data_IF_471193808723
#
_entry.id   IF_471193808723
#
_cell.length_a   1.000
_cell.length_b   1.000
_cell.length_c   1.000
_cell.angle_alpha   90.00
_cell.angle_beta   90.00
_cell.angle_gamma   90.00
#
_symmetry.space_group_name_H-M   'P 1'
#
loop_
_entity.id
_entity.type
_entity.pdbx_description
1 polymer ?
#
# COMPACT_ATOMS: atom_id res chain seq x y z
N UNK A 1 -20.49 53.42 14.08
CA UNK A 1 -19.95 51.55 12.70
C UNK A 1 -19.95 50.75 13.85
N UNK A 2 -21.31 49.98 13.69
CA UNK A 2 -21.35 48.80 14.23
C UNK A 2 -19.99 47.05 13.53
N UNK A 3 -19.62 47.10 14.61
CA UNK A 3 -18.48 45.92 13.79
C UNK A 3 -19.17 44.80 13.74
N UNK A 4 -18.74 44.14 12.14
CA UNK A 4 -19.21 43.07 11.47
C UNK A 4 -19.19 41.95 12.66
N UNK A 5 -20.30 41.05 13.14
CA UNK A 5 -20.41 39.79 14.22
C UNK A 5 -20.10 38.83 12.96
N UNK A 6 -18.76 38.63 13.15
CA UNK A 6 -17.82 36.93 13.05
C UNK A 6 -18.80 36.08 13.19
N UNK A 7 -19.85 35.56 11.86
CA UNK A 7 -20.52 34.41 12.21
C UNK A 7 -19.78 33.33 11.87
N UNK A 8 -19.53 32.53 13.02
CA UNK A 8 -18.45 30.87 13.26
C UNK A 8 -19.34 30.28 11.79
N UNK A 9 -18.84 29.81 10.97
CA UNK A 9 -19.15 29.07 9.80
C UNK A 9 -19.93 28.09 9.93
N UNK A 10 -21.12 27.38 9.20
CA UNK A 10 -22.37 26.49 9.84
C UNK A 10 -21.63 24.94 9.94
N UNK A 11 -21.88 23.92 10.80
CA UNK A 11 -21.46 22.53 10.93
C UNK A 11 -21.36 22.42 9.42
N UNK A 12 -22.13 22.22 8.60
CA UNK A 12 -22.12 21.71 6.93
C UNK A 12 -21.26 22.66 6.56
N UNK A 13 -20.63 23.26 6.36
CA UNK A 13 -19.57 24.13 5.61
C UNK A 13 -18.14 23.30 6.07
N UNK A 14 -18.18 23.67 7.36
CA UNK A 14 -17.00 23.39 8.34
C UNK A 14 -16.76 21.71 7.91
N UNK A 15 -17.77 20.85 7.98
CA UNK A 15 -17.90 19.42 7.20
C UNK A 15 -17.66 19.32 5.57
N UNK A 16 -17.98 20.10 4.76
CA UNK A 16 -17.29 20.06 4.06
C UNK A 16 -15.96 20.84 3.18
N UNK A 17 -16.10 21.54 3.87
CA UNK A 17 -14.18 22.18 3.57
C UNK A 17 -13.29 20.93 4.56
N UNK A 18 -13.75 20.49 5.62
CA UNK A 18 -13.13 19.18 6.06
C UNK A 18 -12.76 17.91 5.05
N UNK A 19 -13.69 17.79 4.71
CA UNK A 19 -13.80 16.67 3.38
C UNK A 19 -13.15 17.05 2.29
N UNK A 20 -13.17 18.27 1.66
CA UNK A 20 -12.15 18.92 0.32
C UNK A 20 -10.86 19.08 0.72
N UNK A 21 -10.60 19.28 2.06
CA UNK A 21 -9.22 19.31 2.39
C UNK A 21 -8.44 18.24 2.25
N UNK A 22 -9.25 17.26 3.29
CA UNK A 22 -8.53 15.73 2.97
C UNK A 22 -8.52 14.92 1.53
N UNK A 23 -9.86 15.02 0.77
CA UNK A 23 -9.35 14.46 -0.84
C UNK A 23 -8.51 15.21 -1.42
N UNK A 24 -8.13 16.33 -1.45
CA UNK A 24 -6.90 17.05 -1.99
C UNK A 24 -5.53 16.61 -1.11
N UNK A 25 -5.49 16.75 -0.09
CA UNK A 25 -4.41 15.76 0.89
C UNK A 25 -4.17 14.74 0.58
N UNK A 26 -4.84 13.68 0.47
CA UNK A 26 -5.03 12.41 0.20
C UNK A 26 -4.60 12.18 -1.87
N UNK A 27 -5.01 12.79 -2.78
CA UNK A 27 -4.58 13.02 -3.86
C UNK A 27 -3.40 13.37 -4.17
N UNK A 28 -2.72 14.48 -3.59
CA UNK A 28 -1.48 15.04 -3.71
C UNK A 28 -0.20 13.71 -2.89
N UNK A 29 -1.16 12.86 -2.38
CA UNK A 29 0.17 12.53 -1.39
C UNK A 29 0.13 11.04 -2.23
N UNK A 30 -0.67 10.95 -2.66
CA UNK A 30 -0.85 9.55 -3.95
C UNK A 30 -0.17 9.91 -4.75
N UNK A 31 -0.35 10.95 -5.48
CA UNK A 31 0.68 11.52 -6.86
C UNK A 31 1.96 11.50 -6.10
N UNK A 32 2.64 12.01 -5.27
CA UNK A 32 3.93 11.99 -4.84
C UNK A 32 4.39 10.73 -4.48
N UNK A 33 3.26 9.81 -4.16
CA UNK A 33 3.76 8.05 -4.06
C UNK A 33 4.07 7.82 -5.27
N UNK A 34 3.21 7.95 -6.58
CA UNK A 34 3.51 7.45 -7.82
C UNK A 34 4.62 8.28 -8.28
N UNK A 35 4.94 9.43 -8.18
CA UNK A 35 6.31 9.92 -8.29
C UNK A 35 7.73 9.75 -7.54
N UNK A 36 7.54 8.76 -6.77
CA UNK A 36 8.90 8.24 -6.02
C UNK A 36 9.94 7.53 -7.25
N UNK A 37 11.06 7.60 -7.32
CA UNK A 37 11.80 6.70 -7.83
C UNK A 37 11.03 5.14 -7.84
N UNK A 38 11.49 4.26 -9.13
CA UNK A 38 10.88 3.10 -9.49
C UNK A 38 11.88 1.93 -8.84
N UNK A 39 13.00 2.29 -9.17
CA UNK A 39 14.24 1.13 -9.27
C UNK A 39 14.65 1.08 -7.73
N UNK A 40 14.52 1.32 -6.82
CA UNK A 40 14.63 0.82 -5.23
C UNK A 40 13.51 0.37 -5.00
N UNK A 41 12.28 0.82 -5.19
CA UNK A 41 11.01 -0.11 -4.83
C UNK A 41 10.77 -1.27 -5.66
N UNK A 42 11.95 -1.39 -7.04
CA UNK A 42 11.36 -2.70 -8.02
C UNK A 42 12.39 -3.75 -7.21
N UNK A 43 13.39 -3.68 -6.66
CA UNK A 43 14.59 -3.98 -5.48
C UNK A 43 14.04 -4.97 -4.65
N UNK A 44 13.39 -3.70 -3.86
CA UNK A 44 12.90 -4.29 -2.80
C UNK A 44 11.96 -5.23 -2.57
N UNK A 45 10.73 -4.96 -3.88
CA UNK A 45 9.52 -6.26 -4.21
C UNK A 45 10.36 -7.46 -4.47
N UNK A 46 11.01 -7.07 -5.36
CA UNK A 46 11.78 -8.06 -5.88
C UNK A 46 12.48 -9.65 -4.39
N UNK A 47 13.04 -8.59 -3.40
CA UNK A 47 13.41 -9.57 -2.25
C UNK A 47 11.78 -9.79 -1.33
N UNK A 48 10.87 -9.06 -1.55
CA UNK A 48 9.66 -9.44 -0.90
C UNK A 48 8.93 -10.73 -1.83
N UNK A 49 9.20 -10.93 -2.88
CA UNK A 49 8.91 -11.84 -3.80
C UNK A 49 9.44 -13.12 -3.15
N UNK A 50 10.25 -13.40 -3.69
CA UNK A 50 11.25 -14.85 -2.99
C UNK A 50 10.79 -14.55 -1.25
N UNK A 51 10.93 -14.16 -0.70
CA UNK A 51 10.06 -14.07 0.72
C UNK A 51 8.87 -14.85 0.37
N UNK A 52 8.07 -14.18 0.32
CA UNK A 52 6.70 -14.64 0.04
C UNK A 52 6.09 -15.57 -1.35
N UNK A 53 7.39 -16.61 -1.85
CA UNK A 53 7.27 -17.43 -1.83
C UNK A 53 7.81 -18.64 -1.65
N UNK A 54 8.34 -18.89 -0.22
CA UNK A 54 8.83 -19.58 0.21
C UNK A 54 8.09 -19.54 1.31
N UNK A 55 7.23 -18.57 2.27
CA UNK A 55 6.11 -18.60 3.02
C UNK A 55 5.62 -19.48 2.90
N UNK A 56 4.66 -19.25 1.54
CA UNK A 56 3.45 -19.83 0.63
C UNK A 56 2.18 -18.66 0.54
N UNK A 57 0.68 -19.16 0.11
CA UNK A 57 0.08 -18.35 -0.24
C UNK A 57 -0.68 -17.48 1.08
N UNK A 58 -0.77 -18.70 1.77
CA UNK A 58 -1.70 -18.50 3.28
C UNK A 58 -0.80 -19.30 4.40
N UNK A 59 0.12 -18.64 4.47
CA UNK A 59 1.51 -19.35 5.80
C UNK A 59 0.30 -18.85 7.30
N UNK A 60 0.21 -19.97 7.82
CA UNK A 60 0.00 -19.85 9.28
C UNK A 60 0.95 -19.32 10.39
N UNK A 61 1.28 -18.48 11.30
CA UNK A 61 2.50 -18.24 12.14
C UNK A 61 1.67 -18.98 13.32
N UNK A 62 2.90 -19.49 14.22
CA UNK A 62 2.70 -20.64 15.59
C UNK A 62 1.26 -21.59 15.08
N UNK A 63 1.21 -22.08 13.94
CA UNK A 63 0.19 -23.10 14.13
C UNK A 63 -1.03 -22.60 13.90
N UNK A 64 -1.56 -21.38 14.47
CA UNK A 64 -2.63 -20.94 14.43
C UNK A 64 -3.52 -20.68 13.25
N UNK A 65 -4.63 -20.83 12.53
CA UNK A 65 -5.04 -20.19 11.79
C UNK A 65 -5.57 -19.01 11.88
N UNK A 66 -5.98 -17.89 13.01
CA UNK A 66 -6.49 -16.60 13.20
C UNK A 66 -4.93 -15.88 13.27
N UNK A 67 -3.93 -16.52 12.98
CA UNK A 67 -2.44 -16.06 12.24
C UNK A 67 -1.95 -15.75 11.06
N UNK A 68 -2.98 -16.45 10.25
CA UNK A 68 -3.09 -16.85 8.89
C UNK A 68 -2.62 -15.28 7.92
N UNK A 69 -1.69 -15.53 6.99
CA UNK A 69 -1.24 -14.18 6.31
C UNK A 69 -1.94 -14.39 5.04
N UNK A 70 -2.19 -13.45 4.19
CA UNK A 70 -2.48 -13.07 3.11
C UNK A 70 -1.64 -12.21 1.95
N UNK A 71 -0.87 -13.23 1.60
CA UNK A 71 -0.14 -13.34 0.88
C UNK A 71 -0.02 -12.92 -0.86
N UNK A 72 -1.77 -13.51 -1.05
CA UNK A 72 -1.85 -13.21 -2.32
C UNK A 72 -2.01 -11.82 -2.42
N UNK A 73 -2.92 -11.49 -1.53
CA UNK A 73 -3.10 -9.75 -1.68
C UNK A 73 -2.11 -9.28 -1.27
N UNK A 74 -1.04 -9.09 -0.69
CA UNK A 74 0.44 -8.77 -0.57
C UNK A 74 1.53 -8.12 -2.04
N UNK A 75 1.30 -9.73 -2.67
CA UNK A 75 1.68 -9.89 -4.34
C UNK A 75 1.03 -8.72 -5.00
N UNK A 76 -0.35 -8.68 -5.18
CA UNK A 76 -0.92 -7.83 -5.83
C UNK A 76 -0.41 -6.26 -5.74
N UNK A 77 -0.69 -6.24 -4.41
CA UNK A 77 -0.12 -4.40 -4.07
C UNK A 77 1.39 -4.19 -4.04
N UNK A 78 2.45 -6.07 -4.21
CA UNK A 78 3.46 -5.06 -4.56
C UNK A 78 3.80 -5.24 -6.08
N UNK A 79 2.63 -5.86 -6.74
CA UNK A 79 2.95 -5.77 -8.23
C UNK A 79 2.44 -4.26 -9.15
N UNK A 80 1.56 -3.05 -8.14
CA UNK A 80 0.92 -2.58 -8.28
C UNK A 80 1.89 -1.07 -7.81
N UNK A 81 2.98 -1.45 -6.67
CA UNK A 81 3.69 -0.33 -6.18
C UNK A 81 5.30 -0.67 -7.02
N UNK A 82 5.09 -1.35 -7.47
CA UNK A 82 6.59 -1.67 -8.61
C UNK A 82 5.84 -1.27 -10.01
N UNK A 83 4.83 -0.88 -10.31
CA UNK A 83 4.49 -0.96 -12.23
C UNK A 83 3.66 0.73 -11.72
N UNK A 84 4.32 1.55 -10.57
CA UNK A 84 3.52 2.85 -10.62
C UNK A 84 4.76 3.72 -11.55
N UNK A 85 5.99 3.12 -12.05
CA UNK A 85 6.64 4.44 -12.45
C UNK A 85 6.04 3.61 -14.15
N UNK A 86 5.70 2.94 -15.14
CA UNK A 86 5.24 3.05 -16.12
C UNK A 86 4.86 3.98 -16.98
N UNK A 87 4.36 4.86 -16.50
CA UNK A 87 3.60 5.77 -16.73
C UNK A 87 3.93 7.25 -16.33
N UNK A 88 3.75 8.36 -16.64
CA UNK A 88 4.14 9.71 -16.07
C UNK A 88 2.89 9.52 -14.61
N UNK A 89 3.36 9.97 -13.15
CA UNK A 89 2.72 9.97 -12.13
C UNK A 89 0.94 9.76 -12.04
N UNK A 90 0.83 11.43 -12.83
CA UNK A 90 -0.54 11.15 -12.99
C UNK A 90 -1.57 10.23 -13.74
N UNK A 91 -1.10 10.12 -14.85
CA UNK A 91 -1.72 8.65 -15.69
C UNK A 91 -1.36 7.03 -15.04
N UNK A 92 -0.16 7.29 -13.96
CA UNK A 92 -0.14 5.46 -13.50
C UNK A 92 -0.67 5.43 -12.42
N UNK A 93 -1.69 6.84 -11.74
CA UNK A 93 -2.48 6.82 -10.83
C UNK A 93 -3.48 6.84 -10.78
N UNK A 94 -3.91 6.86 -12.32
CA UNK A 94 -5.28 7.42 -12.73
C UNK A 94 -5.46 5.55 -13.21
N UNK A 95 -4.55 4.87 -13.50
CA UNK A 95 -4.85 3.57 -14.16
C UNK A 95 -4.71 2.47 -13.29
N UNK A 96 -3.63 2.65 -12.27
CA UNK A 96 -3.32 2.17 -11.73
C UNK A 96 -2.88 0.51 -12.07
N UNK A 97 -1.93 0.35 -12.75
CA UNK A 97 -1.89 -0.92 -13.61
C UNK A 97 -1.73 -2.23 -12.63
N UNK A 98 -1.70 -3.38 -12.22
CA UNK A 98 -1.17 -4.75 -12.03
C UNK A 98 -1.16 -5.57 -12.28
N UNK A 99 -0.73 -7.09 -12.51
CA UNK A 99 -0.33 -7.97 -13.22
C UNK A 99 -0.81 -9.17 -13.03
N UNK A 100 -1.52 -10.07 -13.62
CA UNK A 100 -2.36 -10.73 -13.87
C UNK A 100 -1.22 -12.25 -13.20
N UNK A 101 -1.39 -12.97 -12.14
CA UNK A 101 -0.39 -13.86 -11.49
C UNK A 101 -1.74 -15.14 -11.55
N UNK A 102 -1.37 -16.01 -12.86
CA UNK A 102 -2.37 -16.94 -13.37
C UNK A 102 -2.33 -18.13 -12.66
N UNK A 103 -0.94 -18.33 -11.86
CA UNK A 103 -0.47 -19.57 -10.90
C UNK A 103 -0.01 -19.21 -9.65
N UNK A 104 -0.39 -19.55 -8.76
CA UNK A 104 0.13 -19.17 -7.51
C UNK A 104 1.47 -19.40 -7.07
N UNK A 105 1.25 -21.16 -7.48
CA UNK A 105 2.63 -21.64 -7.40
C UNK A 105 4.12 -20.99 -8.29
N UNK A 106 3.50 -20.10 -9.25
CA UNK A 106 4.40 -19.51 -10.42
C UNK A 106 4.64 -17.93 -9.67
N UNK A 107 3.81 -17.56 -8.73
CA UNK A 107 3.91 -15.92 -8.51
C UNK A 107 5.28 -14.97 -7.98
N UNK A 108 6.21 -16.22 -7.43
CA UNK A 108 7.61 -15.58 -7.15
C UNK A 108 7.85 -15.38 -7.99
N UNK A 109 8.05 -16.43 -9.11
CA UNK A 109 8.85 -16.47 -10.52
C UNK A 109 7.82 -15.75 -11.54
N UNK A 110 6.81 -15.49 -11.31
CA UNK A 110 6.08 -14.51 -12.07
C UNK A 110 6.52 -13.03 -11.85
N UNK A 111 6.73 -12.93 -10.51
CA UNK A 111 7.35 -11.74 -9.96
C UNK A 111 8.17 -11.37 -10.18
N UNK A 112 9.52 -12.14 -10.18
CA UNK A 112 10.86 -12.19 -10.54
C UNK A 112 10.81 -11.45 -12.10
N UNK A 113 10.36 -12.35 -13.20
CA UNK A 113 10.15 -12.23 -14.29
C UNK A 113 9.48 -11.05 -14.39
N UNK A 114 8.89 -10.61 -13.98
CA UNK A 114 8.02 -8.74 -14.11
C UNK A 114 9.26 -8.02 -13.73
N UNK A 115 9.78 -7.84 -12.96
CA UNK A 115 10.98 -7.31 -12.29
C UNK A 115 12.14 -7.38 -12.82
N UNK A 116 12.81 -8.40 -13.38
CA UNK A 116 13.92 -8.22 -14.53
C UNK A 116 13.42 -7.93 -15.93
N UNK A 117 12.11 -7.67 -16.05
CA UNK A 117 12.16 -7.18 -17.91
C UNK A 117 12.81 -5.92 -17.56
N UNK A 118 13.47 -6.04 -19.36
CA UNK A 118 14.08 -4.50 -19.56
C UNK A 118 13.20 -3.50 -19.23
N UNK A 119 13.13 -2.64 -18.29
CA UNK A 119 12.12 -1.17 -18.00
C UNK A 119 12.50 -0.23 -18.58
N UNK A 120 13.64 0.02 -19.64
CA UNK A 120 13.87 1.15 -20.97
C UNK A 120 13.31 0.36 -21.92
N UNK A 121 13.23 -0.70 -22.43
CA UNK A 121 12.40 -1.37 -23.65
C UNK A 121 11.18 -1.84 -23.36
N UNK A 122 10.60 -2.44 -21.97
CA UNK A 122 9.49 -3.12 -22.18
C UNK A 122 10.14 -4.66 -22.45
N UNK A 123 10.75 -4.87 -23.25
CA UNK A 123 11.43 -6.30 -23.67
C UNK A 123 11.16 -7.19 -22.59
N UNK A 124 10.66 -8.28 -22.63
CA UNK A 124 10.17 -9.47 -21.90
C UNK A 124 11.56 -10.54 -22.12
N UNK A 125 12.02 -11.09 -21.19
CA UNK A 125 13.20 -12.49 -21.68
C UNK A 125 11.89 -13.63 -22.47
N UNK A 126 12.41 -14.29 -23.63
CA UNK A 126 11.76 -15.01 -24.25
C UNK A 126 11.06 -16.15 -23.93
N UNK A 127 11.52 -16.44 -22.70
CA UNK A 127 10.83 -17.59 -21.88
C UNK A 127 9.60 -17.23 -20.63
N UNK A 128 9.85 -16.28 -20.63
CA UNK A 128 9.19 -15.34 -19.38
C UNK A 128 7.35 -15.68 -19.90
N UNK A 129 6.65 -16.45 -18.90
CA UNK A 129 5.42 -16.20 -18.80
C UNK A 129 4.53 -14.80 -19.59
N UNK A 130 3.33 -14.93 -19.68
CA UNK A 130 2.70 -13.96 -20.38
C UNK A 130 2.62 -13.44 -19.30
N UNK A 131 2.77 -11.94 -19.08
CA UNK A 131 2.24 -11.30 -17.89
C UNK A 131 1.26 -10.40 -18.38
N UNK A 132 -0.04 -10.44 -18.01
CA UNK A 132 -1.12 -9.71 -18.64
C UNK A 132 -1.57 -8.48 -17.47
N UNK A 133 -1.18 -7.30 -17.71
CA UNK A 133 -1.39 -5.84 -17.03
C UNK A 133 -2.91 -5.73 -16.88
N UNK A 134 -3.51 -5.55 -16.16
CA UNK A 134 -4.93 -4.75 -16.03
C UNK A 134 -5.33 -3.94 -15.16
N UNK A 135 -6.10 -3.48 -14.76
CA UNK A 135 -6.47 -1.91 -14.57
C UNK A 135 -7.07 -2.44 -13.37
N UNK A 136 -6.57 -1.61 -12.43
CA UNK A 136 -6.95 -2.00 -10.67
C UNK A 136 -7.42 -1.00 -9.95
N UNK A 137 -7.48 0.28 -11.00
CA UNK A 137 -8.01 1.60 -10.50
C UNK A 137 -9.79 1.55 -9.80
N UNK A 138 -10.44 0.21 -10.23
CA UNK A 138 -11.89 0.41 -9.37
C UNK A 138 -11.74 0.16 -7.29
N UNK A 139 -10.78 -0.27 -7.51
CA UNK A 139 -10.28 -0.71 -5.51
C UNK A 139 -9.27 0.42 -5.41
N UNK A 140 -9.66 1.19 -4.20
CA UNK A 140 -8.80 2.22 -3.86
C UNK A 140 -7.15 1.56 -3.58
N UNK A 141 -6.57 1.96 -3.87
CA UNK A 141 -5.00 2.47 -3.74
C UNK A 141 -4.14 3.21 -3.06
N UNK A 142 -4.67 3.66 -2.18
CA UNK A 142 -4.41 4.06 -0.92
C UNK A 142 -3.05 4.26 -0.35
N UNK A 143 -3.36 2.63 -0.08
CA UNK A 143 -2.00 2.18 0.81
C UNK A 143 -0.74 2.46 0.18
N UNK A 144 -0.48 2.87 -1.09
CA UNK A 144 0.57 2.93 -1.62
C UNK A 144 1.25 4.33 -1.27
N UNK A 145 0.48 5.41 -0.71
CA UNK A 145 0.79 6.44 -0.23
C UNK A 145 1.93 6.37 1.33
N UNK A 146 1.80 5.13 1.79
CA UNK A 146 2.57 4.81 3.06
C UNK A 146 3.47 3.20 2.18
N UNK A 147 3.25 2.43 2.02
CA UNK A 147 3.81 1.20 1.06
C UNK A 147 5.02 1.36 0.64
N UNK A 148 4.76 2.70 -1.25
CA UNK A 148 5.85 3.04 -1.53
C UNK A 148 7.01 3.62 -0.83
N UNK A 149 6.77 4.12 -0.01
CA UNK A 149 8.31 5.19 0.79
C UNK A 149 9.04 4.10 1.37
N UNK A 150 8.05 2.97 1.97
CA UNK A 150 8.59 2.20 2.88
C UNK A 150 9.44 0.77 2.34
N UNK A 151 8.96 1.23 0.94
CA UNK A 151 9.45 -0.09 -0.04
C UNK A 151 10.66 0.94 -0.89
N UNK A 152 11.22 2.00 -0.55
CA UNK A 152 12.18 2.80 -0.96
C UNK A 152 13.83 1.80 -0.18
N UNK A 153 13.40 1.84 0.91
CA UNK A 153 14.48 1.40 2.11
C UNK A 153 14.12 -0.16 2.72
N UNK A 154 13.10 -0.50 2.75
CA UNK A 154 13.20 -2.03 3.17
C UNK A 154 12.06 -2.76 2.39
N UNK A 155 12.48 -4.38 2.27
CA UNK A 155 11.19 -5.09 1.73
C UNK A 155 9.94 -5.63 2.61
N UNK A 156 8.84 -6.34 2.39
CA UNK A 156 7.74 -6.96 2.66
C UNK A 156 8.06 -6.94 4.55
N UNK A 157 9.05 -7.53 4.87
CA UNK A 157 9.36 -7.79 6.32
C UNK A 157 9.48 -6.61 7.26
N UNK A 158 9.77 -5.54 6.26
CA UNK A 158 10.37 -4.41 6.92
C UNK A 158 8.64 -3.59 7.24
N UNK A 159 8.18 -3.84 6.05
CA UNK A 159 6.89 -3.07 6.13
C UNK A 159 5.93 -3.74 6.62
N UNK A 160 5.85 -4.93 7.12
CA UNK A 160 5.42 -5.90 8.47
C UNK A 160 5.36 -5.08 9.59
N UNK A 161 6.64 -5.28 10.14
CA UNK A 161 7.23 -4.76 10.99
C UNK A 161 6.73 -3.40 11.52
N UNK A 162 6.89 -2.20 10.41
CA UNK A 162 5.74 -1.15 10.52
C UNK A 162 4.52 -1.08 10.61
N UNK A 163 4.02 -2.07 10.06
CA UNK A 163 2.58 -2.59 10.22
C UNK A 163 1.88 -2.79 11.89
N UNK A 164 2.65 -3.56 12.18
CA UNK A 164 2.76 -4.31 13.60
C UNK A 164 3.01 -3.19 14.75
N UNK A 165 3.93 -2.76 14.22
CA UNK A 165 4.43 -1.73 15.51
C UNK A 165 3.17 -0.47 15.59
N UNK A 166 2.55 -0.10 14.52
CA UNK A 166 1.33 1.02 14.70
C UNK A 166 0.23 0.05 14.75
N UNK A 167 -0.33 -1.12 14.26
CA UNK A 167 -0.96 -1.88 15.33
C UNK A 167 -0.91 -1.75 16.72
N UNK A 168 0.16 -2.02 16.98
CA UNK A 168 0.07 -2.22 18.89
C UNK A 168 0.37 -0.73 19.41
N UNK A 169 0.61 0.39 18.69
CA UNK A 169 0.31 1.73 19.26
C UNK A 169 -0.62 2.26 19.27
N UNK A 170 -1.47 1.72 18.05
CA UNK A 170 -3.16 1.97 17.90
C UNK A 170 -4.14 1.77 19.11
N UNK A 171 -3.96 0.08 19.84
CA UNK A 171 -4.16 -0.89 20.65
C UNK A 171 -4.10 -0.24 21.93
N UNK A 172 -2.71 0.38 22.28
CA UNK A 172 -2.10 0.86 23.41
C UNK A 172 -3.03 1.96 23.50
N UNK A 173 -3.15 3.20 22.52
CA UNK A 173 -3.92 4.22 22.64
C UNK A 173 -5.67 4.06 23.08
N UNK A 174 -5.96 3.12 22.11
CA UNK A 174 -7.52 2.43 22.62
C UNK A 174 -7.18 2.35 24.10
N UNK A 175 -6.62 1.05 24.56
CA UNK A 175 -6.47 0.73 25.98
C UNK A 175 -6.41 1.77 26.71
N UNK A 176 -5.92 2.56 26.63
CA UNK A 176 -5.28 3.81 27.37
C UNK A 176 -7.10 5.05 27.58
N UNK A 177 -7.47 4.89 26.45
CA UNK A 177 -8.08 5.56 26.15
C UNK A 177 -9.79 5.18 26.97
N UNK A 178 -9.62 4.19 27.07
CA UNK A 178 -10.83 3.00 27.75
C UNK A 178 -10.99 3.55 28.79
N UNK A 179 -9.44 3.24 29.52
CA UNK A 179 -9.26 2.86 30.81
C UNK A 179 -9.27 4.68 31.12
N UNK A 180 -8.92 5.66 30.82
CA UNK A 180 -9.44 6.61 31.36
C UNK A 180 -11.30 7.15 31.29
N UNK A 181 -11.85 6.51 30.56
CA UNK A 181 -13.60 6.95 29.68
C UNK A 181 -13.89 6.03 30.93
N UNK A 182 -13.31 4.87 31.51
CA UNK A 182 -14.57 3.72 31.90
C UNK A 182 -14.06 3.84 33.32
N UNK A 183 -13.17 5.14 34.00
CA UNK A 183 -12.61 4.98 34.98
C UNK A 183 -12.06 3.69 35.88
N UNK A 184 -11.48 2.51 35.02
CA UNK A 184 -10.52 1.74 35.11
C UNK A 184 -9.40 1.74 36.45
N UNK A 185 -9.19 1.78 37.29
CA UNK A 185 -8.53 1.80 38.21
C UNK A 185 -7.43 0.59 38.05
N UNK A 186 -6.23 0.54 38.00
CA UNK A 186 -5.66 -0.71 38.21
C UNK A 186 -5.56 -1.09 39.45
N UNK A 187 -6.64 -2.15 39.86
CA UNK A 187 -6.24 -3.02 40.85
C UNK A 187 -4.53 -3.68 41.25
#
# INVERSE_FOLDING_TARGET
MAKPKNQKPSFALRALAAFAVTLTALFVLLLAAYALPGEPVRDHVYDSAVKIADEGLYPEYLNFKLFQMDNYTDTIMLTEAASADEAPPLTAMMTNTAYNVDNFETLADDLQWYIERDWATGAQHTDAPALVPFSYARYWHGYLIWLRPLLLVTDITGVRVVQYLVLAALFATVAVLLRRRCGLRAA
#
